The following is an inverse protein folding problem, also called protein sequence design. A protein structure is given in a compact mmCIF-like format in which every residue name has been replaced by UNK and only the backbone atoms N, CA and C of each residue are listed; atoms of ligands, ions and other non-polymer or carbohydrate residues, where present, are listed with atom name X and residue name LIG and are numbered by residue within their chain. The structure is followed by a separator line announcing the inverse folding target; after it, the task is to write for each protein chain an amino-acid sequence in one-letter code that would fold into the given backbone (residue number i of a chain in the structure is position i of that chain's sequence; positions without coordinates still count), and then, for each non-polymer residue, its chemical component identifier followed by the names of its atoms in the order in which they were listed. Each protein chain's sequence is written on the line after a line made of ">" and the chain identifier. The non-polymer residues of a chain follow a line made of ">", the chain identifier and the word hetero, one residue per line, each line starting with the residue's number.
data_IF_654598991040
#
_entry.id   IF_654598991040
#
_cell.length_a   1.000
_cell.length_b   1.000
_cell.length_c   1.000
_cell.angle_alpha   90.00
_cell.angle_beta   90.00
_cell.angle_gamma   90.00
#
_symmetry.space_group_name_H-M   'P 1'
#
loop_
_entity.id
_entity.type
_entity.pdbx_description
1 polymer ?
#
# COMPACT_ATOMS: atom_id res chain seq x y z
N UNK A 1 52.90 -37.42 -51.08
CA UNK A 1 53.25 -36.35 -50.96
C UNK A 1 52.05 -35.91 -51.37
N UNK A 2 50.90 -35.97 -50.74
CA UNK A 2 49.60 -35.22 -50.78
C UNK A 2 48.71 -35.19 -49.93
N UNK A 3 48.94 -35.66 -48.68
CA UNK A 3 48.22 -35.44 -47.35
C UNK A 3 48.99 -33.91 -46.44
N UNK A 4 49.55 -33.56 -46.63
CA UNK A 4 50.23 -32.01 -45.82
C UNK A 4 50.14 -31.14 -46.43
N UNK A 5 49.98 -31.24 -48.32
CA UNK A 5 49.65 -29.96 -48.56
C UNK A 5 47.31 -29.45 -48.31
N UNK A 6 46.94 -31.00 -48.10
CA UNK A 6 45.80 -30.51 -47.58
C UNK A 6 45.32 -30.00 -46.26
N UNK A 7 46.28 -30.22 -45.48
CA UNK A 7 46.43 -30.32 -43.81
C UNK A 7 46.93 -28.38 -43.70
N UNK A 8 47.70 -27.87 -44.91
CA UNK A 8 48.40 -26.89 -44.75
C UNK A 8 47.56 -25.88 -45.59
N UNK A 9 46.55 -25.71 -46.27
CA UNK A 9 45.36 -25.15 -46.74
C UNK A 9 44.30 -25.29 -45.70
N UNK A 10 44.28 -26.11 -45.06
CA UNK A 10 43.03 -26.03 -43.80
C UNK A 10 43.51 -24.64 -42.71
N UNK A 11 44.32 -24.87 -42.86
CA UNK A 11 45.12 -23.52 -41.25
C UNK A 11 45.31 -22.26 -41.97
N UNK A 12 44.59 -21.71 -43.54
CA UNK A 12 44.59 -20.52 -44.44
C UNK A 12 42.94 -19.92 -44.43
N UNK A 13 42.07 -20.94 -43.42
CA UNK A 13 41.10 -20.58 -43.48
C UNK A 13 40.07 -20.34 -42.33
N UNK A 14 40.89 -19.79 -41.52
CA UNK A 14 40.30 -19.51 -39.94
C UNK A 14 39.69 -17.54 -40.18
N UNK A 15 38.58 -17.50 -41.34
CA UNK A 15 38.26 -16.10 -41.32
C UNK A 15 37.72 -16.11 -39.69
N UNK A 16 38.42 -15.74 -39.24
CA UNK A 16 38.01 -15.34 -37.77
C UNK A 16 36.93 -14.26 -38.15
N UNK A 17 35.76 -13.99 -38.21
CA UNK A 17 34.79 -13.08 -38.30
C UNK A 17 34.89 -11.97 -36.62
N UNK A 18 35.59 -10.75 -37.12
CA UNK A 18 35.92 -10.04 -36.16
C UNK A 18 34.19 -9.60 -35.71
N UNK A 19 33.84 -10.09 -34.63
CA UNK A 19 32.51 -9.85 -33.88
C UNK A 19 32.27 -8.73 -32.60
N UNK A 20 31.22 -7.69 -32.20
CA UNK A 20 31.08 -6.47 -32.37
C UNK A 20 30.81 -7.52 -30.43
N UNK A 21 31.50 -6.46 -29.64
CA UNK A 21 31.06 -6.95 -28.69
C UNK A 21 30.49 -6.00 -27.49
N UNK A 22 29.25 -7.06 -26.85
CA UNK A 22 28.29 -6.18 -26.67
C UNK A 22 27.87 -6.22 -25.10
N UNK A 23 27.26 -5.32 -24.30
CA UNK A 23 27.62 -5.38 -23.10
C UNK A 23 26.03 -6.72 -22.57
N UNK A 24 25.58 -7.53 -22.01
CA UNK A 24 24.50 -8.64 -21.49
C UNK A 24 24.16 -8.01 -20.66
N UNK A 25 22.90 -6.98 -20.75
CA UNK A 25 21.73 -6.80 -19.40
C UNK A 25 20.83 -8.11 -20.02
N UNK A 26 20.61 -8.72 -18.63
CA UNK A 26 19.89 -9.67 -18.38
C UNK A 26 18.28 -9.15 -18.46
N UNK A 27 17.71 -8.38 -18.10
CA UNK A 27 16.58 -7.68 -17.98
C UNK A 27 16.51 -6.17 -17.79
N UNK A 28 15.00 -5.25 -18.21
CA UNK A 28 14.88 -4.10 -17.25
C UNK A 28 13.81 -4.60 -16.89
N UNK A 29 13.62 -3.63 -15.67
CA UNK A 29 12.51 -3.01 -15.05
C UNK A 29 11.91 -2.41 -15.72
N UNK A 30 10.51 -2.15 -15.75
CA UNK A 30 9.62 -0.89 -16.00
C UNK A 30 8.30 -0.53 -14.56
N UNK A 31 7.80 0.29 -14.60
CA UNK A 31 6.84 0.86 -13.69
C UNK A 31 5.62 1.94 -14.34
N UNK A 32 4.62 2.02 -14.03
CA UNK A 32 3.52 3.29 -14.16
C UNK A 32 4.62 4.14 -14.06
N UNK A 33 5.70 4.19 -13.07
CA UNK A 33 6.06 5.23 -13.08
C UNK A 33 7.05 6.11 -14.18
N UNK A 34 7.55 5.05 -15.44
CA UNK A 34 8.53 5.35 -16.38
C UNK A 34 7.89 6.22 -17.05
N UNK A 35 7.82 7.65 -17.48
CA UNK A 35 7.43 8.08 -18.92
C UNK A 35 8.14 7.60 -20.24
N UNK A 36 9.01 7.26 -19.62
CA UNK A 36 10.07 6.65 -21.34
C UNK A 36 11.01 5.41 -20.55
N UNK A 37 11.49 4.58 -21.36
CA UNK A 37 11.74 3.31 -20.92
C UNK A 37 13.24 3.14 -21.81
N UNK A 38 14.48 2.82 -21.66
CA UNK A 38 15.69 2.67 -21.95
C UNK A 38 16.06 1.72 -21.93
N UNK A 39 15.88 0.60 -23.14
CA UNK A 39 16.41 -0.92 -23.64
C UNK A 39 18.20 -0.30 -23.62
N UNK A 40 19.44 -0.88 -22.88
CA UNK A 40 20.19 -0.72 -22.82
C UNK A 40 21.01 -1.58 -24.16
N UNK A 41 21.65 -1.32 -25.00
CA UNK A 41 22.68 -1.66 -25.91
C UNK A 41 24.09 -0.54 -26.53
N UNK A 42 25.10 -1.36 -25.67
CA UNK A 42 26.59 -0.83 -25.54
C UNK A 42 27.11 -1.87 -25.94
N UNK A 43 27.78 -1.31 -27.56
CA UNK A 43 29.32 -1.82 -28.07
C UNK A 43 30.28 -1.08 -26.82
N UNK A 44 31.36 -2.10 -26.91
CA UNK A 44 32.67 -1.87 -26.37
C UNK A 44 33.67 -1.51 -27.53
N UNK A 45 33.91 -2.21 -28.64
CA UNK A 45 34.96 -2.58 -29.72
C UNK A 45 34.42 -1.55 -30.32
N UNK A 46 33.85 -0.56 -31.06
CA UNK A 46 33.43 0.15 -31.99
C UNK A 46 34.36 0.99 -32.31
N UNK A 47 34.51 0.86 -34.06
CA UNK A 47 36.37 1.49 -34.30
C UNK A 47 35.37 2.85 -35.46
N UNK A 48 34.06 2.31 -35.91
CA UNK A 48 33.35 3.50 -36.94
C UNK A 48 33.91 5.06 -36.55
N UNK A 49 34.45 5.62 -37.50
CA UNK A 49 34.79 6.98 -37.88
C UNK A 49 33.55 7.58 -37.80
N UNK A 50 32.68 6.80 -38.93
CA UNK A 50 31.30 7.99 -39.51
C UNK A 50 29.95 6.88 -39.31
N UNK A 51 29.23 7.60 -39.24
CA UNK A 51 28.02 6.98 -38.58
C UNK A 51 27.23 6.00 -40.02
N UNK A 52 27.69 6.68 -40.99
CA UNK A 52 27.45 5.81 -42.73
C UNK A 52 27.85 4.36 -42.45
N UNK A 53 28.57 4.15 -41.36
CA UNK A 53 29.15 2.61 -41.38
C UNK A 53 28.37 2.06 -40.62
N UNK A 54 27.48 2.46 -39.57
CA UNK A 54 26.29 1.77 -38.67
C UNK A 54 25.58 1.50 -39.23
N UNK A 55 25.07 0.17 -38.69
CA UNK A 55 22.95 -0.06 -38.94
C UNK A 55 22.91 -0.94 -37.67
N UNK A 56 21.48 -0.48 -37.05
CA UNK A 56 21.02 -0.52 -35.68
C UNK A 56 19.77 -1.20 -36.10
N UNK A 57 19.17 -2.47 -35.59
CA UNK A 57 18.21 -3.27 -35.50
C UNK A 57 17.70 -3.31 -34.05
N UNK A 58 16.22 -3.00 -33.85
CA UNK A 58 15.95 -3.86 -32.91
C UNK A 58 14.53 -4.45 -33.16
N UNK A 59 14.66 -5.71 -32.52
CA UNK A 59 13.42 -6.66 -32.56
C UNK A 59 12.57 -6.55 -31.14
N UNK A 60 11.52 -7.45 -31.28
CA UNK A 60 10.44 -7.96 -30.04
C UNK A 60 9.99 -9.37 -30.99
N UNK A 61 9.95 -10.32 -30.39
CA UNK A 61 9.87 -11.41 -30.61
C UNK A 61 10.29 -11.82 -31.56
N UNK A 62 11.73 -11.48 -32.39
CA UNK A 62 11.96 -11.84 -33.93
C UNK A 62 11.21 -10.84 -34.68
N UNK A 63 10.37 -9.99 -34.50
CA UNK A 63 9.93 -8.90 -35.57
C UNK A 63 10.50 -7.63 -35.91
N UNK A 64 11.14 -7.01 -36.17
CA UNK A 64 11.51 -5.63 -36.52
C UNK A 64 10.58 -4.52 -35.48
N UNK A 65 11.15 -3.83 -34.97
CA UNK A 65 10.72 -2.64 -34.16
C UNK A 65 10.40 -1.34 -34.84
N UNK A 66 12.25 -1.27 -34.64
CA UNK A 66 13.34 -0.31 -35.23
C UNK A 66 14.11 -0.50 -35.72
N UNK A 67 14.30 0.56 -37.03
CA UNK A 67 16.11 -0.01 -37.49
C UNK A 67 16.23 1.65 -37.38
N UNK A 68 17.66 1.94 -37.76
CA UNK A 68 18.26 3.07 -38.25
C UNK A 68 19.60 2.54 -39.16
N UNK A 69 19.35 3.56 -40.28
CA UNK A 69 20.63 3.19 -41.39
C UNK A 69 21.69 4.45 -41.26
N UNK A 70 22.63 4.38 -41.02
CA UNK A 70 23.73 5.55 -41.15
C UNK A 70 23.71 6.03 -42.40
N UNK A 71 23.72 4.98 -43.47
CA UNK A 71 24.05 5.47 -44.88
C UNK A 71 23.20 6.47 -45.46
N UNK A 72 21.52 6.30 -45.05
CA UNK A 72 20.84 7.48 -45.43
C UNK A 72 20.10 8.31 -44.04
N UNK A 73 21.33 7.83 -43.36
CA UNK A 73 20.60 8.50 -41.53
C UNK A 73 18.99 8.86 -41.72
N UNK A 74 18.94 7.69 -41.63
CA UNK A 74 17.53 7.65 -41.65
C UNK A 74 16.76 6.60 -39.98
N UNK A 75 15.59 7.11 -39.70
CA UNK A 75 15.35 5.95 -38.49
C UNK A 75 14.04 5.53 -38.73
N UNK A 76 13.92 4.49 -38.93
CA UNK A 76 12.36 4.17 -39.49
C UNK A 76 11.95 3.22 -37.82
N UNK A 77 10.80 3.83 -37.08
CA UNK A 77 10.49 3.19 -36.04
C UNK A 77 9.01 2.34 -36.58
N UNK A 78 8.47 1.18 -36.87
CA UNK A 78 7.31 0.36 -37.09
C UNK A 78 6.27 0.68 -36.23
N UNK A 79 5.72 -0.25 -35.49
CA UNK A 79 4.33 -0.14 -34.73
C UNK A 79 4.85 0.40 -33.62
N UNK A 80 6.16 0.96 -33.05
CA UNK A 80 6.69 1.48 -31.83
C UNK A 80 6.81 2.98 -32.50
N UNK A 81 6.38 3.81 -32.88
CA UNK A 81 6.09 4.96 -33.19
C UNK A 81 7.04 6.21 -32.50
N UNK A 82 7.18 6.04 -30.84
CA UNK A 82 7.96 6.55 -30.07
C UNK A 82 9.53 6.54 -30.01
N UNK A 83 9.57 5.52 -30.59
CA UNK A 83 11.24 4.44 -30.40
C UNK A 83 12.41 5.03 -31.22
N UNK A 84 13.26 5.52 -30.64
CA UNK A 84 14.26 6.76 -30.77
C UNK A 84 15.64 6.18 -30.49
N UNK A 85 16.86 6.61 -30.90
CA UNK A 85 18.18 6.40 -30.73
C UNK A 85 18.79 7.70 -30.79
N UNK A 86 19.77 7.81 -29.91
CA UNK A 86 20.95 8.65 -29.83
C UNK A 86 22.03 8.64 -30.71
N UNK A 87 21.33 9.08 -32.13
CA UNK A 87 22.95 9.01 -33.28
C UNK A 87 24.08 9.74 -32.64
N UNK A 88 24.21 10.79 -32.13
CA UNK A 88 25.30 11.19 -31.29
C UNK A 88 26.28 10.23 -30.24
N UNK A 89 25.70 9.10 -29.93
CA UNK A 89 26.38 8.59 -28.98
C UNK A 89 26.62 7.13 -29.58
N UNK A 90 25.97 6.95 -30.95
CA UNK A 90 26.45 5.66 -31.64
C UNK A 90 27.65 5.63 -32.03
N UNK A 91 28.37 6.42 -32.55
CA UNK A 91 30.02 6.56 -32.46
C UNK A 91 30.74 6.50 -31.12
N UNK A 92 29.64 6.45 -29.96
CA UNK A 92 30.63 5.56 -28.88
C UNK A 92 30.39 4.43 -28.06
N UNK A 93 29.47 3.69 -28.98
CA UNK A 93 29.23 2.58 -28.82
C UNK A 93 28.07 2.18 -28.45
N UNK A 94 27.12 3.76 -28.55
CA UNK A 94 25.55 3.78 -27.56
C UNK A 94 24.85 3.26 -28.60
N UNK A 95 23.93 2.36 -28.66
CA UNK A 95 23.29 1.77 -29.66
C UNK A 95 21.46 2.05 -28.82
N UNK A 96 21.77 2.20 -27.61
CA UNK A 96 20.35 1.82 -26.70
C UNK A 96 18.71 2.65 -27.19
N UNK A 97 17.66 1.80 -26.94
CA UNK A 97 17.06 1.97 -27.32
C UNK A 97 16.10 3.09 -26.70
N UNK A 98 15.27 4.09 -26.52
CA UNK A 98 14.54 4.71 -26.18
C UNK A 98 12.66 5.15 -26.80
N UNK A 99 12.24 4.51 -25.79
CA UNK A 99 10.64 4.49 -26.04
C UNK A 99 9.58 5.52 -24.98
N UNK A 100 8.68 5.56 -25.30
CA UNK A 100 7.37 6.03 -24.47
C UNK A 100 6.71 4.76 -24.23
N UNK A 101 6.43 4.81 -22.25
CA UNK A 101 5.79 3.84 -21.71
C UNK A 101 4.84 3.08 -22.47
N UNK A 102 3.68 3.88 -23.16
CA UNK A 102 2.49 3.40 -24.28
C UNK A 102 3.17 2.34 -25.41
N UNK A 103 3.92 2.59 -25.62
CA UNK A 103 4.88 1.67 -26.91
C UNK A 103 5.43 0.27 -26.18
N UNK A 104 5.29 0.52 -25.13
CA UNK A 104 6.00 -0.82 -24.55
C UNK A 104 5.98 -1.75 -23.69
N UNK A 105 6.19 -2.78 -24.58
CA UNK A 105 5.64 -4.36 -24.04
C UNK A 105 6.70 -5.29 -23.94
N UNK A 106 5.85 -6.06 -22.90
CA UNK A 106 6.92 -6.56 -21.96
C UNK A 106 7.03 -8.10 -22.74
N UNK A 107 8.52 -8.41 -22.42
CA UNK A 107 8.80 -9.40 -23.29
C UNK A 107 10.60 -9.17 -24.19
N UNK A 108 11.06 -10.05 -24.64
CA UNK A 108 12.35 -10.22 -24.93
C UNK A 108 12.51 -9.41 -26.52
N UNK A 109 13.67 -8.21 -26.38
CA UNK A 109 14.23 -7.45 -26.88
C UNK A 109 15.41 -7.49 -27.78
N UNK A 110 15.84 -8.06 -28.75
CA UNK A 110 17.16 -7.93 -29.10
C UNK A 110 17.35 -6.53 -29.84
N UNK A 111 18.60 -6.21 -29.59
CA UNK A 111 19.54 -5.36 -30.65
C UNK A 111 20.30 -6.05 -31.28
N UNK A 112 20.43 -5.32 -32.75
CA UNK A 112 21.60 -5.94 -33.69
C UNK A 112 22.54 -4.48 -33.94
N UNK A 113 24.00 -4.70 -33.40
CA UNK A 113 24.73 -3.57 -34.20
C UNK A 113 25.16 -4.09 -35.12
N UNK A 114 25.12 -3.51 -36.65
CA UNK A 114 26.35 -3.87 -37.60
C UNK A 114 27.04 -2.58 -38.01
N UNK A 115 28.21 -2.65 -37.84
CA UNK A 115 29.91 -2.17 -38.30
C UNK A 115 30.26 -2.59 -39.54
N UNK A 116 29.86 -2.07 -40.79
CA UNK A 116 30.30 -2.56 -42.23
C UNK A 116 30.30 -4.15 -42.33
N UNK A 117 31.23 -5.27 -41.75
CA UNK A 117 31.48 -6.31 -42.03
C UNK A 117 31.24 -7.08 -40.61
N UNK A 118 31.26 -5.79 -39.75
CA UNK A 118 31.46 -7.03 -38.54
C UNK A 118 29.60 -6.89 -37.65
N UNK A 119 29.45 -8.12 -37.15
CA UNK A 119 28.22 -7.84 -36.49
C UNK A 119 28.16 -8.24 -34.68
N UNK A 120 27.11 -8.12 -34.16
CA UNK A 120 26.83 -8.38 -32.71
C UNK A 120 25.50 -8.19 -32.33
N UNK A 121 24.78 -8.96 -31.34
CA UNK A 121 23.62 -8.93 -31.14
C UNK A 121 23.54 -8.98 -29.29
N UNK A 122 22.99 -8.62 -28.53
CA UNK A 122 22.39 -9.17 -27.45
C UNK A 122 20.88 -9.13 -27.37
N UNK A 123 19.97 -9.59 -26.49
CA UNK A 123 18.66 -9.65 -25.59
C UNK A 123 18.56 -9.01 -24.32
N UNK A 124 17.71 -8.19 -24.01
CA UNK A 124 17.18 -8.12 -22.78
C UNK A 124 15.73 -8.07 -22.98
N UNK A 125 15.42 -8.95 -21.76
CA UNK A 125 14.11 -9.13 -21.31
C UNK A 125 13.17 -7.74 -20.79
N UNK A 126 12.33 -7.05 -21.10
CA UNK A 126 11.56 -6.16 -20.84
C UNK A 126 10.57 -6.91 -19.55
N UNK A 127 10.47 -6.23 -18.30
CA UNK A 127 9.33 -7.30 -17.26
C UNK A 127 8.58 -5.30 -17.11
N UNK A 128 7.74 -5.93 -17.03
CA UNK A 128 6.69 -4.75 -16.29
C UNK A 128 6.34 -5.29 -14.92
N UNK A 129 6.42 -4.57 -13.89
CA UNK A 129 6.65 -4.60 -12.54
C UNK A 129 5.27 -4.11 -12.40
N UNK A 130 4.17 -4.59 -12.02
CA UNK A 130 3.04 -4.47 -11.60
C UNK A 130 2.50 -3.90 -9.73
N UNK A 131 3.93 -3.82 -9.18
CA UNK A 131 4.08 -3.15 -7.84
C UNK A 131 3.66 -1.91 -7.43
N UNK A 132 3.68 -0.88 -8.81
CA UNK A 132 3.61 0.72 -8.34
C UNK A 132 2.58 1.34 -8.92
N UNK A 133 1.71 1.88 -8.01
CA UNK A 133 0.07 2.45 -8.12
C UNK A 133 1.37 3.66 -8.36
N UNK A 134 0.67 4.66 -9.32
CA UNK A 134 1.13 6.21 -10.05
C UNK A 134 2.10 6.56 -8.97
N UNK A 135 1.19 7.34 -7.94
CA UNK A 135 1.69 7.78 -6.52
C UNK A 135 3.04 7.72 -6.24
N UNK A 136 3.93 6.73 -6.21
CA UNK A 136 5.37 6.68 -5.92
C UNK A 136 6.13 7.09 -6.96
N UNK A 137 5.82 7.88 -7.98
CA UNK A 137 6.77 8.46 -8.96
C UNK A 137 7.08 9.74 -8.60
N UNK A 138 5.87 10.51 -7.35
CA UNK A 138 6.96 11.95 -7.00
C UNK A 138 8.32 11.88 -6.11
N UNK A 139 8.87 10.55 -5.82
CA UNK A 139 10.01 10.50 -5.08
C UNK A 139 11.08 10.52 -5.66
N UNK A 140 10.85 10.29 -6.59
CA UNK A 140 12.75 10.01 -7.67
C UNK A 140 13.45 11.03 -8.07
N UNK A 141 13.09 12.46 -8.35
CA UNK A 141 13.35 13.63 -8.54
C UNK A 141 14.68 13.71 -7.74
N UNK A 142 15.09 13.19 -6.48
CA UNK A 142 16.05 13.28 -5.62
C UNK A 142 17.05 12.28 -5.03
N UNK A 143 17.86 11.90 -5.53
CA UNK A 143 18.88 11.80 -5.22
C UNK A 143 18.87 9.60 -6.18
N UNK A 144 19.94 9.52 -7.34
CA UNK A 144 20.36 8.59 -7.16
C UNK A 144 21.06 7.49 -6.30
N UNK A 145 20.28 6.23 -6.29
CA UNK A 145 21.45 5.71 -4.95
C UNK A 145 20.93 4.33 -4.53
N UNK A 146 21.23 3.29 -5.04
CA UNK A 146 22.08 1.68 -5.10
C UNK A 146 20.26 0.83 -4.62
N UNK A 147 20.32 -0.27 -4.77
CA UNK A 147 19.80 -1.59 -4.51
C UNK A 147 19.04 -1.39 -3.71
N UNK A 148 18.13 -1.42 -2.77
CA UNK A 148 18.20 -2.05 -1.48
C UNK A 148 16.67 -2.96 -2.12
N UNK A 149 17.05 -4.35 -1.08
CA UNK A 149 16.36 -4.91 -1.14
C UNK A 149 14.43 -5.10 -0.93
N UNK A 150 13.74 -4.99 -1.78
CA UNK A 150 12.00 -4.21 -1.66
C UNK A 150 11.35 -5.32 -1.23
N UNK A 151 11.03 -4.73 0.32
CA UNK A 151 10.38 -5.22 1.08
C UNK A 151 8.73 -4.69 0.86
N UNK A 152 8.11 -5.63 0.80
CA UNK A 152 6.17 -5.38 0.40
C UNK A 152 5.83 -3.85 0.94
N UNK A 153 5.22 -3.25 0.92
CA UNK A 153 4.50 -1.96 0.61
C UNK A 153 3.64 -2.12 1.45
N UNK A 154 3.29 -2.02 2.42
CA UNK A 154 2.13 -2.36 3.73
C UNK A 154 0.84 -0.69 3.25
N UNK A 155 -0.11 -1.40 3.33
CA UNK A 155 -1.42 0.07 2.90
C UNK A 155 -1.52 0.88 3.87
N UNK A 156 -1.61 0.50 5.45
CA UNK A 156 -0.47 1.23 6.56
C UNK A 156 0.77 0.68 7.20
N UNK A 157 1.45 1.62 7.77
CA UNK A 157 2.48 1.73 8.30
C UNK A 157 2.55 0.36 9.93
N UNK A 158 3.07 -0.36 10.02
CA UNK A 158 2.97 -1.65 11.11
C UNK A 158 2.22 -0.32 12.27
N UNK A 159 3.00 0.62 12.23
CA UNK A 159 2.69 1.34 13.62
C UNK A 159 1.22 1.91 13.75
N UNK A 160 0.97 2.32 12.62
CA UNK A 160 -0.67 2.59 12.44
C UNK A 160 -1.66 1.36 12.69
N UNK A 161 -1.05 0.22 11.74
CA UNK A 161 -1.90 -0.90 11.78
C UNK A 161 -2.48 -1.74 13.40
N UNK A 162 -1.23 -1.35 13.65
CA UNK A 162 -1.52 -1.98 15.22
C UNK A 162 -2.44 -0.62 16.20
N UNK A 163 -2.37 0.46 16.22
CA UNK A 163 -3.43 1.82 16.63
C UNK A 163 -5.09 1.21 15.92
N UNK A 164 -5.06 1.10 14.80
CA UNK A 164 -6.22 0.73 14.10
C UNK A 164 -7.10 -0.10 14.73
N UNK A 165 -6.33 -1.15 14.81
CA UNK A 165 -6.70 -2.89 15.96
C UNK A 165 -6.93 -2.62 17.47
N UNK A 166 -5.35 -1.76 18.35
CA UNK A 166 -5.95 -1.66 19.38
C UNK A 166 -7.03 -0.44 20.02
N UNK A 167 -7.32 0.73 19.65
CA UNK A 167 -8.30 1.56 19.82
C UNK A 167 -9.53 0.67 19.68
N UNK A 168 -10.24 -0.05 18.74
CA UNK A 168 -11.53 -0.85 18.92
C UNK A 168 -11.44 -1.65 19.73
N UNK A 169 -10.47 -2.57 20.57
CA UNK A 169 -9.96 -3.22 21.13
C UNK A 169 -10.42 -2.72 22.43
N UNK A 170 -9.28 -1.55 22.79
CA UNK A 170 -9.74 -1.09 24.25
C UNK A 170 -11.08 -0.24 24.32
N UNK A 171 -11.75 0.09 23.73
CA UNK A 171 -13.40 0.52 23.28
C UNK A 171 -14.08 -0.46 23.58
N UNK A 172 -13.99 -1.73 23.07
CA UNK A 172 -14.49 -2.45 23.42
C UNK A 172 -14.87 -3.26 25.29
N UNK A 173 -13.05 -3.11 25.81
CA UNK A 173 -13.41 -3.32 26.83
C UNK A 173 -13.74 -2.77 28.30
N UNK A 174 -13.38 -1.29 27.46
CA UNK A 174 -14.31 0.08 28.78
C UNK A 174 -15.40 -0.11 28.57
N UNK A 175 -16.17 -0.20 27.15
CA UNK A 175 -17.70 -1.15 27.69
C UNK A 175 -17.82 -1.46 28.38
N UNK A 176 -17.65 -2.91 28.34
CA UNK A 176 -17.90 -4.10 29.32
C UNK A 176 -17.49 -3.70 30.62
N UNK A 177 -16.32 -2.93 30.75
CA UNK A 177 -16.15 -2.65 31.83
C UNK A 177 -17.23 -1.39 32.46
N UNK A 178 -17.43 -0.43 31.91
CA UNK A 178 -18.90 -0.08 32.35
C UNK A 178 -20.15 -1.05 32.54
N UNK A 179 -20.47 -1.60 31.48
CA UNK A 179 -21.16 -2.68 31.76
C UNK A 179 -21.94 -3.55 33.63
N UNK A 180 -20.25 -3.87 33.31
CA UNK A 180 -19.77 -4.81 34.88
C UNK A 180 -20.13 -3.59 35.84
N UNK A 181 -19.96 -2.44 35.90
CA UNK A 181 -20.68 -1.43 36.89
C UNK A 181 -22.08 -1.46 37.13
N UNK A 182 -22.85 -1.37 35.73
CA UNK A 182 -24.22 -1.01 35.65
C UNK A 182 -24.37 -2.47 36.74
N UNK A 183 -24.45 -3.63 35.87
CA UNK A 183 -24.87 -4.99 36.51
C UNK A 183 -24.57 -5.54 37.67
N UNK A 184 -23.56 -5.18 38.47
CA UNK A 184 -23.25 -5.08 39.75
C UNK A 184 -23.49 -4.49 40.75
N UNK A 185 -24.25 -3.29 40.16
CA UNK A 185 -24.42 -2.20 41.70
C UNK A 185 -25.71 -2.11 41.22
N UNK A 186 -26.71 -2.25 40.01
CA UNK A 186 -28.31 -1.65 39.85
C UNK A 186 -29.13 -2.84 39.57
N UNK A 187 -28.89 -4.29 40.34
CA UNK A 187 -29.35 -5.46 40.31
C UNK A 187 -30.88 -5.41 40.25
N UNK A 188 -32.12 -4.28 39.72
CA UNK A 188 -33.10 -4.18 40.04
C UNK A 188 -33.99 -4.97 38.91
N UNK A 189 -34.87 -5.69 39.35
CA UNK A 189 -35.90 -6.60 38.22
C UNK A 189 -36.40 -5.71 36.79
N UNK A 190 -36.79 -4.11 36.94
CA UNK A 190 -36.63 -3.74 35.58
C UNK A 190 -35.43 -3.79 34.64
N UNK A 191 -34.51 -3.22 35.40
CA UNK A 191 -33.21 -3.61 34.60
C UNK A 191 -33.14 -4.55 33.73
N UNK A 192 -33.15 -5.99 34.58
CA UNK A 192 -32.71 -7.33 34.03
C UNK A 192 -33.03 -7.18 32.07
N UNK A 193 -34.43 -6.99 32.03
CA UNK A 193 -34.56 -7.11 30.17
C UNK A 193 -33.63 -5.75 29.88
N UNK A 194 -33.50 -4.73 30.17
CA UNK A 194 -32.69 -3.98 29.34
C UNK A 194 -31.16 -4.30 29.44
N UNK A 195 -30.81 -4.59 30.41
CA UNK A 195 -29.58 -4.84 30.30
C UNK A 195 -29.18 -6.12 29.96
N UNK A 196 -30.06 -7.58 29.70
CA UNK A 196 -29.70 -8.71 28.97
C UNK A 196 -29.68 -8.09 27.12
N UNK A 197 -30.39 -7.42 26.79
CA UNK A 197 -30.57 -6.41 25.60
C UNK A 197 -28.91 -5.63 25.63
N UNK A 198 -28.59 -5.13 26.32
CA UNK A 198 -27.46 -4.48 26.29
C UNK A 198 -26.22 -5.72 26.43
N UNK A 199 -26.35 -7.39 27.11
CA UNK A 199 -25.22 -7.81 26.55
C UNK A 199 -25.24 -8.77 26.06
N UNK A 200 -26.26 -9.02 25.14
CA UNK A 200 -26.36 -9.90 23.43
C UNK A 200 -26.21 -8.65 22.72
N UNK A 201 -25.94 -7.61 22.40
CA UNK A 201 -25.23 -6.41 21.45
C UNK A 201 -24.10 -6.06 21.85
N UNK A 202 -23.79 -6.05 23.12
CA UNK A 202 -22.45 -5.87 23.64
C UNK A 202 -21.94 -7.54 22.82
N UNK A 203 -21.79 -8.54 22.67
CA UNK A 203 -21.92 -9.89 22.25
C UNK A 203 -21.56 -9.93 20.91
N UNK A 204 -23.15 -9.26 20.04
CA UNK A 204 -22.51 -8.85 18.80
C UNK A 204 -21.50 -8.13 18.57
N UNK A 205 -21.73 -6.92 19.01
CA UNK A 205 -20.16 -5.81 18.43
C UNK A 205 -19.04 -6.61 18.80
N UNK A 206 -18.66 -7.21 19.92
CA UNK A 206 -16.95 -7.71 20.31
C UNK A 206 -17.31 -9.08 18.99
N UNK A 207 -17.96 -9.72 18.13
CA UNK A 207 -17.97 -10.85 17.37
C UNK A 207 -17.49 -10.17 16.15
N UNK A 208 -17.86 -9.19 15.99
CA UNK A 208 -18.21 -7.95 14.65
C UNK A 208 -16.57 -7.34 14.71
N UNK A 209 -15.91 -7.08 15.71
CA UNK A 209 -14.96 -6.14 15.88
C UNK A 209 -13.69 -6.92 15.45
N UNK A 210 -13.72 -8.62 16.57
CA UNK A 210 -13.14 -9.41 15.91
C UNK A 210 -12.67 -10.28 14.79
N UNK A 211 -13.71 -9.79 14.24
CA UNK A 211 -13.97 -10.38 12.90
C UNK A 211 -13.31 -9.69 11.75
N UNK A 212 -13.62 -8.44 12.18
CA UNK A 212 -13.34 -7.31 11.23
C UNK A 212 -11.39 -7.08 11.35
N UNK A 213 -10.74 -6.95 12.96
CA UNK A 213 -9.89 -7.28 13.20
C UNK A 213 -8.92 -8.35 12.64
N UNK A 214 -9.68 -9.64 12.10
CA UNK A 214 -9.25 -11.05 11.67
C UNK A 214 -8.93 -10.51 10.66
N UNK A 215 -9.79 -10.02 9.45
CA UNK A 215 -9.78 -9.56 8.03
C UNK A 215 -9.11 -8.36 7.81
N UNK A 216 -8.44 -7.57 8.66
CA UNK A 216 -7.44 -6.53 8.58
C UNK A 216 -5.97 -7.01 8.99
N UNK A 217 -5.59 -8.18 8.50
CA UNK A 217 -4.41 -8.86 8.10
C UNK A 217 -3.30 -7.86 7.77
N UNK A 218 -2.38 -7.12 8.05
CA UNK A 218 -1.25 -6.32 8.05
C UNK A 218 -0.98 -6.68 6.85
N UNK A 219 -0.62 -5.68 5.37
CA UNK A 219 -0.32 -5.97 4.03
C UNK A 219 -0.78 -5.33 2.73
N UNK A 220 -0.77 -5.69 1.83
CA UNK A 220 -1.39 -4.85 0.34
C UNK A 220 -2.64 -4.65 0.68
N UNK A 221 -3.40 -3.60 -0.43
CA UNK A 221 -4.55 -2.71 -0.50
C UNK A 221 -5.31 -4.24 -0.71
N UNK A 222 -6.73 -4.90 -0.32
CA UNK A 222 -7.38 -5.89 -0.88
C UNK A 222 -8.81 -5.73 -0.38
N UNK A 223 -9.88 -5.75 -1.42
CA UNK A 223 -11.39 -5.88 -0.91
C UNK A 223 -12.06 -6.56 0.54
N UNK A 224 -11.09 -7.67 0.82
CA UNK A 224 -11.01 -8.29 2.22
C UNK A 224 -10.18 -7.89 2.73
N UNK A 225 -9.33 -6.80 3.34
CA UNK A 225 -8.80 -6.26 4.03
C UNK A 225 -9.59 -4.79 4.19
N UNK A 226 -9.92 -4.23 3.38
CA UNK A 226 -11.01 -3.07 3.38
C UNK A 226 -11.96 -3.37 4.01
N UNK A 227 -12.78 -4.37 3.69
CA UNK A 227 -14.06 -4.98 4.29
C UNK A 227 -13.58 -5.32 5.79
N UNK A 228 -12.92 -5.54 6.47
CA UNK A 228 -12.28 -5.49 7.50
C UNK A 228 -12.42 -4.41 8.27
N UNK A 229 -11.53 -3.63 8.16
CA UNK A 229 -11.54 -1.71 8.21
C UNK A 229 -12.56 -1.61 8.36
N UNK A 230 -13.83 -1.64 7.16
CA UNK A 230 -15.38 -1.17 7.45
C UNK A 230 -16.05 -1.94 8.66
N UNK A 231 -15.86 -3.16 8.96
CA UNK A 231 -16.23 -3.98 10.49
C UNK A 231 -15.63 -3.62 11.23
N UNK A 232 -14.43 -2.57 11.35
CA UNK A 232 -13.87 -1.94 12.78
C UNK A 232 -14.17 -0.69 12.92
N UNK A 233 -14.72 0.32 12.01
CA UNK A 233 -15.25 1.31 11.73
C UNK A 233 -16.91 1.70 11.65
N UNK A 234 -17.79 0.67 10.91
CA UNK A 234 -19.37 0.99 11.20
C UNK A 234 -19.83 0.22 12.59
N UNK A 235 -19.25 -0.43 13.30
CA UNK A 235 -19.84 -0.69 14.48
C UNK A 235 -19.49 0.19 15.57
N UNK A 236 -18.93 0.89 15.52
CA UNK A 236 -18.69 2.30 16.29
C UNK A 236 -20.06 3.00 17.04
N UNK A 237 -21.01 2.95 15.72
CA UNK A 237 -22.22 3.03 15.82
C UNK A 237 -23.06 3.06 17.21
N UNK A 238 -22.85 1.26 16.93
CA UNK A 238 -23.66 0.41 18.11
C UNK A 238 -22.56 1.13 19.47
N UNK A 239 -21.46 1.22 19.42
CA UNK A 239 -20.71 1.37 20.69
C UNK A 239 -21.64 2.65 21.30
N UNK A 240 -21.90 3.99 20.59
CA UNK A 240 -22.38 5.23 20.60
C UNK A 240 -24.06 4.58 21.18
N UNK A 241 -24.62 3.78 20.57
CA UNK A 241 -26.29 3.74 21.01
C UNK A 241 -26.14 2.94 22.71
N UNK A 242 -25.05 1.83 22.38
CA UNK A 242 -24.67 1.30 24.28
C UNK A 242 -24.78 2.43 25.09
N UNK A 243 -23.71 2.95 24.43
CA UNK A 243 -23.02 4.31 25.43
C UNK A 243 -24.19 4.56 26.10
N UNK A 244 -25.06 5.57 25.11
CA UNK A 244 -26.15 5.96 25.58
C UNK A 244 -27.18 5.57 26.05
N UNK A 245 -26.80 4.29 25.99
CA UNK A 245 -28.26 3.35 26.99
C UNK A 245 -27.48 2.88 28.08
N UNK A 246 -26.06 2.77 28.13
CA UNK A 246 -25.82 2.95 29.68
C UNK A 246 -26.08 4.24 30.77
N UNK A 247 -25.93 5.46 29.85
CA UNK A 247 -25.94 6.67 30.75
C UNK A 247 -27.63 6.58 31.13
N UNK A 248 -28.41 6.58 30.31
CA UNK A 248 -30.49 6.20 30.65
C UNK A 248 -30.43 5.53 31.68
N UNK A 249 -29.90 4.12 31.62
CA UNK A 249 -29.71 2.75 32.45
C UNK A 249 -29.54 3.24 33.76
N UNK A 250 -28.50 4.05 33.90
CA UNK A 250 -27.79 4.22 35.33
C UNK A 250 -28.48 5.13 36.59
N UNK A 251 -29.17 5.00 37.21
CA UNK A 251 -29.91 5.85 38.29
C UNK A 251 -29.10 6.78 39.19
N UNK A 252 -29.37 8.06 38.91
CA UNK A 252 -28.44 9.18 39.24
C UNK A 252 -27.13 10.31 38.33
N UNK A 253 -26.79 9.11 37.43
CA UNK A 253 -26.37 9.87 36.39
C UNK A 253 -27.03 10.54 34.76
N UNK A 254 -28.45 10.06 34.34
CA UNK A 254 -29.00 10.37 33.52
C UNK A 254 -28.77 10.94 32.47
N UNK A 255 -28.92 12.37 31.49
CA UNK A 255 -28.72 13.27 30.85
C UNK A 255 -27.86 14.27 31.37
N UNK A 256 -27.27 13.71 32.06
CA UNK A 256 -25.93 15.00 32.50
C UNK A 256 -25.48 16.02 31.63
N UNK A 257 -25.10 17.16 32.00
CA UNK A 257 -24.42 17.94 30.94
C UNK A 257 -22.96 17.28 30.58
N UNK A 258 -21.92 16.83 30.97
CA UNK A 258 -21.16 15.49 30.97
C UNK A 258 -21.00 14.48 29.80
N UNK A 259 -22.34 14.07 30.42
CA UNK A 259 -23.09 12.74 29.76
C UNK A 259 -23.27 12.98 28.05
N UNK A 260 -23.84 14.09 27.95
CA UNK A 260 -24.15 14.86 26.35
C UNK A 260 -22.86 14.92 25.93
N UNK A 261 -21.72 15.60 26.69
CA UNK A 261 -20.18 16.10 26.36
C UNK A 261 -19.69 14.86 26.00
N UNK A 262 -19.63 13.65 26.60
CA UNK A 262 -18.77 12.67 26.20
C UNK A 262 -19.45 11.74 24.92
N UNK A 263 -21.16 11.94 24.84
CA UNK A 263 -21.72 11.23 23.33
C UNK A 263 -21.26 12.48 22.33
N UNK A 264 -21.55 13.90 22.42
CA UNK A 264 -20.90 14.57 21.36
C UNK A 264 -19.92 14.54 21.18
N UNK A 265 -18.67 14.36 21.73
CA UNK A 265 -17.18 13.76 21.65
C UNK A 265 -17.33 12.41 20.70
N UNK A 266 -18.06 11.08 21.14
CA UNK A 266 -18.12 9.87 20.45
C UNK A 266 -18.07 10.34 18.85
N UNK A 267 -19.75 11.11 18.80
CA UNK A 267 -20.32 11.39 17.63
C UNK A 267 -18.80 12.43 16.54
N UNK A 268 -18.48 13.48 17.00
CA UNK A 268 -17.12 13.51 16.24
C UNK A 268 -16.27 12.64 16.36
N UNK A 269 -15.30 11.86 17.02
CA UNK A 269 -14.48 10.77 17.00
C UNK A 269 -15.52 9.64 15.90
N UNK A 270 -16.63 9.22 16.30
CA UNK A 270 -17.19 8.35 14.74
C UNK A 270 -17.21 9.60 13.03
N UNK A 271 -17.46 10.72 12.93
CA UNK A 271 -17.39 11.32 12.14
C UNK A 271 -16.03 11.43 11.43
N UNK A 272 -15.54 11.92 12.09
CA UNK A 272 -13.72 11.48 11.95
C UNK A 272 -13.64 10.27 11.38
N UNK A 273 -13.95 8.75 12.30
CA UNK A 273 -13.34 7.40 11.46
C UNK A 273 -14.07 7.41 10.15
N UNK A 274 -15.37 7.76 10.35
CA UNK A 274 -15.87 7.65 8.84
C UNK A 274 -15.51 8.19 7.41
N UNK A 275 -15.07 9.33 7.85
CA UNK A 275 -14.61 10.62 6.75
C UNK A 275 -13.36 9.92 6.43
N UNK A 276 -12.34 9.27 7.62
CA UNK A 276 -11.07 8.75 7.27
C UNK A 276 -11.40 7.78 6.44
N UNK A 277 -11.91 6.54 6.75
CA UNK A 277 -11.85 5.48 6.22
C UNK A 277 -12.83 5.58 4.61
N UNK A 278 -13.52 6.27 4.38
CA UNK A 278 -13.94 6.63 3.20
C UNK A 278 -12.76 7.02 2.25
N UNK A 279 -12.16 8.37 2.76
CA UNK A 279 -10.41 8.66 2.20
C UNK A 279 -9.53 7.94 2.02
N UNK A 280 -9.58 6.57 2.90
CA UNK A 280 -8.66 5.53 3.04
C UNK A 280 -9.27 4.62 1.86
N UNK A 281 -10.85 4.24 1.47
CA UNK A 281 -11.11 3.51 0.34
C UNK A 281 -11.01 4.15 -0.69
N UNK A 282 -11.46 5.47 -1.26
CA UNK A 282 -11.59 6.21 -2.40
C UNK A 282 -10.47 6.47 -2.73
N UNK A 283 -9.23 6.72 -2.42
CA UNK A 283 -7.85 6.60 -2.63
C UNK A 283 -6.75 5.38 -2.37
N UNK A 284 -6.01 5.41 -3.51
CA UNK A 284 -5.29 3.86 -3.15
C UNK A 284 -3.77 4.15 -2.83
N UNK A 285 -3.70 5.02 -1.60
CA UNK A 285 -3.14 5.43 -0.64
C UNK A 285 -3.57 6.29 0.38
N UNK A 286 -3.72 6.00 1.96
CA UNK A 286 -4.18 6.70 2.86
C UNK A 286 -3.66 7.61 3.48
N UNK A 287 -3.15 8.61 2.41
CA UNK A 287 -2.74 10.06 2.97
C UNK A 287 -3.62 10.83 4.49
N UNK A 288 -4.50 10.02 4.65
CA UNK A 288 -5.57 10.25 5.87
C UNK A 288 -5.73 8.94 6.84
N UNK A 289 -4.59 8.09 6.62
CA UNK A 289 -4.47 7.12 7.83
C UNK A 289 -5.15 8.12 9.20
N UNK A 290 -3.88 8.86 9.50
CA UNK A 290 -3.90 9.77 11.00
C UNK A 290 -5.61 10.07 10.72
N UNK A 291 -6.28 10.44 10.41
CA UNK A 291 -7.44 10.83 10.06
C UNK A 291 -8.45 10.14 10.91
N UNK A 292 -8.38 8.80 10.18
CA UNK A 292 -9.31 7.62 10.78
C UNK A 292 -8.59 7.12 12.12
N UNK A 293 -7.43 7.49 12.33
CA UNK A 293 -6.92 6.55 13.74
C UNK A 293 -7.14 7.68 14.42
N UNK A 294 -7.11 9.08 14.37
CA UNK A 294 -7.34 9.69 15.31
C UNK A 294 -9.01 9.30 15.94
N UNK A 295 -9.80 9.60 15.03
CA UNK A 295 -11.23 9.21 14.99
C UNK A 295 -11.64 7.88 16.19
N UNK A 296 -10.71 7.02 16.08
CA UNK A 296 -11.18 5.56 16.69
C UNK A 296 -10.28 6.42 17.93
N UNK A 297 -9.47 7.01 18.20
CA UNK A 297 -8.68 7.07 19.35
C UNK A 297 -9.49 8.13 20.29
N UNK A 298 -10.64 8.99 19.81
CA UNK A 298 -11.48 9.77 20.28
C UNK A 298 -12.93 8.77 20.95
N UNK A 299 -12.94 8.17 20.19
CA UNK A 299 -14.14 7.18 20.53
C UNK A 299 -13.65 6.17 21.88
N UNK A 300 -12.08 5.73 21.68
CA UNK A 300 -11.74 5.10 22.71
C UNK A 300 -11.86 5.93 24.17
N UNK A 301 -11.09 7.40 24.07
CA UNK A 301 -11.16 8.27 24.94
C UNK A 301 -12.53 8.68 25.62
N UNK A 302 -13.19 9.18 24.86
CA UNK A 302 -14.77 9.13 25.48
C UNK A 302 -15.12 7.97 26.04
N UNK A 303 -15.22 6.66 25.81
CA UNK A 303 -15.45 4.91 26.92
C UNK A 303 -14.52 5.55 28.13
N UNK A 304 -13.38 5.80 27.76
CA UNK A 304 -12.50 5.94 29.67
C UNK A 304 -13.27 7.29 29.63
N UNK A 305 -13.83 7.92 29.42
CA UNK A 305 -14.33 8.84 30.52
C UNK A 305 -15.58 8.56 31.21
N UNK A 306 -16.52 7.86 29.84
CA UNK A 306 -17.52 7.37 30.29
C UNK A 306 -17.53 6.67 31.65
N UNK A 307 -16.54 5.72 31.45
CA UNK A 307 -16.19 4.58 32.68
C UNK A 307 -15.61 4.99 33.96
N UNK A 308 -14.94 6.72 33.78
CA UNK A 308 -13.89 7.06 34.99
C UNK A 308 -15.77 7.93 35.46
N UNK A 309 -16.44 8.74 34.46
CA UNK A 309 -17.72 9.42 35.04
C UNK A 309 -18.42 8.38 36.20
N UNK A 310 -18.99 7.23 35.67
CA UNK A 310 -19.42 6.25 36.26
C UNK A 310 -18.94 5.69 37.55
N UNK A 311 -17.74 5.70 37.40
CA UNK A 311 -16.95 5.16 38.73
C UNK A 311 -16.72 5.95 39.85
N UNK A 312 -16.92 7.78 39.62
CA UNK A 312 -17.02 8.70 40.42
C UNK A 312 -18.20 8.74 40.85
N UNK A 313 -19.70 9.00 39.96
CA UNK A 313 -20.61 9.07 40.41
C UNK A 313 -21.32 7.86 41.22
N UNK A 314 -21.03 6.36 41.19
CA UNK A 314 -21.06 5.16 41.86
C UNK A 314 -20.55 5.38 43.11
N UNK A 315 -18.94 5.90 43.44
CA UNK A 315 -18.56 6.07 44.84
C UNK A 315 -19.28 7.44 45.55
N UNK A 316 -19.86 8.73 44.87
CA UNK A 316 -20.11 9.15 45.77
C UNK A 316 -22.23 8.90 46.23
N UNK A 317 -22.49 7.98 45.44
CA UNK A 317 -23.93 7.51 46.11
C UNK A 317 -23.39 6.28 47.28
N UNK A 318 -22.41 5.77 47.65
CA UNK A 318 -22.04 5.30 48.69
C UNK A 318 -21.91 6.76 50.03
N UNK A 319 -21.39 8.01 49.89
CA UNK A 319 -21.41 8.26 51.04
C UNK A 319 -22.54 9.10 51.54
N UNK A 320 -23.98 9.03 51.06
CA UNK A 320 -25.03 9.24 50.66
C UNK A 320 -26.04 8.01 51.34
N UNK A 321 -26.01 7.66 52.32
CA UNK A 321 -27.27 6.62 52.92
C UNK A 321 -27.62 7.66 54.38
N UNK A 322 -28.76 7.35 53.95
CA UNK A 322 -29.38 8.58 55.26
C UNK A 322 -29.58 8.35 56.48
N UNK A 323 -29.57 8.76 57.71
CA UNK A 323 -29.25 9.01 58.88
C UNK A 323 -29.99 8.06 59.57
N UNK A 324 -29.32 7.14 61.15
CA UNK A 324 -30.10 6.68 61.32
C UNK A 324 -31.17 7.09 62.54
N UNK A 325 -32.22 6.99 61.65
CA UNK A 325 -33.33 6.83 63.15
C UNK A 325 -33.00 7.38 64.46
N UNK A 326 -33.33 7.84 65.47
CA UNK A 326 -33.51 7.78 66.48
C UNK A 326 -34.80 7.27 67.04
N UNK A 327 -33.97 5.97 67.74
CA UNK A 327 -34.36 5.52 68.68
C UNK A 327 -34.32 6.50 69.64
N UNK A 328 -35.35 7.10 70.21
CA UNK A 328 -36.25 7.87 71.60
C UNK A 328 -37.09 7.87 71.48
N UNK A 329 -38.18 7.85 72.06
CA UNK A 329 -39.37 8.22 72.77
C UNK A 329 -40.61 7.23 72.00
N UNK A 330 -41.06 6.13 72.49
CA UNK A 330 -42.17 6.07 73.68
C UNK A 330 -42.30 5.02 74.64
N UNK A 331 -42.70 5.90 75.98
CA UNK A 331 -42.92 4.93 77.52
C UNK A 331 -44.27 3.78 76.72
#
# INVERSE_FOLDING_TARGET
>A
MWPLVVLQLLNLAYCGSAQLLLNVTKFVEYTNCNNTILLPCIVYNIEATALADLFVKWKLGGSYIFTYNGATNESIPFNFTSAKISTRDLLKGNASLEMDRKDAVPGNYTCEVTELSREGETTVELRYHTGLTSHACAGKNRLGGESRDWKSVSWFSPNENILIVIFPMLAILLFWGQFGIVTLKYNSSIMKEKTILLFIAGLVLTVIVIVGAILFIPGEYSTKRASGLGLIVVPTVMLIILQYSIFIITPGIGMSSYSIAILILQILGFVLSVVGLSLCVTECAPVHGPLLISGLGIVALAELLGLVYMKLTAANQRTIQPPRHLKNQKE
#
